data_IF_428688690182
#
_entry.id   IF_428688690182
#
_cell.length_a   1.000
_cell.length_b   1.000
_cell.length_c   1.000
_cell.angle_alpha   90.00
_cell.angle_beta   90.00
_cell.angle_gamma   90.00
#
_symmetry.space_group_name_H-M   'P 1'
#
loop_
_entity.id
_entity.type
_entity.pdbx_description
1 polymer ?
#
# COMPACT_ATOMS: atom_id res chain seq x y z
N UNK A 1 50.95 11.98 15.92
CA UNK A 1 51.39 11.44 14.46
C UNK A 1 49.78 11.23 13.94
N UNK A 2 49.12 12.34 13.71
CA UNK A 2 47.85 11.37 12.82
C UNK A 2 48.43 11.02 11.39
N UNK A 3 48.23 9.59 11.56
CA UNK A 3 47.90 9.14 9.91
C UNK A 3 46.29 8.81 9.80
N UNK A 4 45.96 10.23 8.41
CA UNK A 4 44.82 9.74 7.61
C UNK A 4 44.72 9.00 6.92
N UNK A 5 43.14 8.13 6.68
CA UNK A 5 43.12 7.07 5.97
C UNK A 5 41.36 7.36 5.85
N UNK A 6 41.60 7.97 4.10
CA UNK A 6 40.48 8.13 3.21
C UNK A 6 39.93 6.89 3.36
N UNK A 7 38.36 6.55 2.97
CA UNK A 7 37.80 5.46 1.94
C UNK A 7 36.16 5.82 2.46
N UNK A 8 35.85 6.41 1.01
CA UNK A 8 34.38 6.94 1.05
C UNK A 8 33.20 5.32 0.54
N UNK A 9 32.46 5.47 1.71
CA UNK A 9 31.43 4.69 1.36
C UNK A 9 30.25 5.06 1.89
N UNK A 10 29.42 5.72 1.51
CA UNK A 10 27.92 5.79 2.42
C UNK A 10 27.24 5.11 2.61
N UNK A 11 27.33 4.64 3.36
CA UNK A 11 26.60 3.55 4.01
C UNK A 11 25.17 3.58 4.58
N UNK A 12 24.29 2.41 3.66
CA UNK A 12 22.84 3.06 3.62
C UNK A 12 22.51 3.04 5.12
N UNK A 13 21.35 3.86 5.25
CA UNK A 13 20.73 4.26 6.52
C UNK A 13 20.04 2.72 7.26
N UNK A 14 20.05 2.61 8.78
CA UNK A 14 19.86 1.25 9.22
C UNK A 14 18.24 1.45 9.28
N UNK A 15 18.18 0.66 9.49
CA UNK A 15 16.32 0.68 8.89
C UNK A 15 16.12 1.33 10.78
N UNK A 16 15.00 2.11 10.46
CA UNK A 16 14.04 2.38 11.58
C UNK A 16 13.94 1.17 12.64
N UNK A 17 14.53 0.80 13.70
CA UNK A 17 14.66 -0.27 14.81
C UNK A 17 13.49 0.61 15.69
N UNK A 18 12.19 0.13 15.60
CA UNK A 18 11.65 -0.16 16.75
C UNK A 18 12.01 -0.74 18.43
N UNK A 19 12.55 0.14 18.86
CA UNK A 19 13.23 -0.72 20.27
C UNK A 19 11.88 -0.66 20.75
N UNK A 20 11.30 -2.10 21.21
CA UNK A 20 10.48 -2.58 22.15
C UNK A 20 11.37 -2.43 23.20
N UNK A 21 11.09 -2.55 24.61
CA UNK A 21 11.88 -2.35 25.79
C UNK A 21 11.72 -3.79 26.45
N UNK A 22 12.63 -4.41 25.58
CA UNK A 22 12.39 -6.03 25.85
C UNK A 22 14.03 -6.49 26.67
N UNK A 23 13.66 -6.57 27.96
CA UNK A 23 14.30 -7.17 29.14
C UNK A 23 15.53 -8.30 28.01
N UNK A 24 17.30 -7.78 27.88
CA UNK A 24 18.25 -8.19 27.64
C UNK A 24 18.26 -8.98 26.29
N UNK A 25 18.59 -8.17 25.62
CA UNK A 25 19.54 -8.80 24.05
C UNK A 25 19.87 -10.66 23.97
N UNK A 26 19.13 -11.26 23.44
CA UNK A 26 19.42 -12.91 23.83
C UNK A 26 21.04 -13.12 22.84
N UNK A 27 21.63 -12.29 23.34
CA UNK A 27 23.15 -13.02 22.85
C UNK A 27 23.12 -14.27 23.88
N UNK A 28 23.87 -15.10 22.47
CA UNK A 28 23.62 -16.54 22.79
C UNK A 28 24.85 -17.31 23.84
N UNK A 29 25.15 -16.30 24.67
CA UNK A 29 25.79 -16.38 26.14
C UNK A 29 24.98 -16.22 27.16
N UNK A 30 24.84 -17.57 28.21
CA UNK A 30 24.58 -17.32 29.59
C UNK A 30 22.97 -17.63 29.92
N UNK A 31 22.22 -17.82 29.99
CA UNK A 31 21.58 -18.13 31.30
C UNK A 31 19.58 -17.25 31.55
N UNK A 32 19.49 -16.82 30.46
CA UNK A 32 18.09 -16.09 30.06
C UNK A 32 16.82 -17.36 29.87
N UNK A 33 15.71 -17.67 30.57
CA UNK A 33 14.88 -18.21 30.56
C UNK A 33 13.54 -16.92 29.81
N UNK A 34 13.62 -16.78 28.69
CA UNK A 34 12.26 -16.15 28.27
C UNK A 34 12.14 -16.54 26.78
N UNK A 35 11.04 -16.54 26.81
CA UNK A 35 10.24 -16.77 25.37
C UNK A 35 10.32 -15.15 24.86
N UNK A 36 10.53 -14.89 23.44
CA UNK A 36 10.43 -13.81 23.13
C UNK A 36 9.57 -13.50 22.01
N UNK A 37 8.76 -11.93 21.85
CA UNK A 37 8.32 -11.78 20.81
C UNK A 37 8.50 -11.04 19.81
N UNK A 38 8.89 -11.10 18.55
CA UNK A 38 10.01 -9.62 17.63
C UNK A 38 9.07 -9.35 16.85
N UNK A 39 9.03 -8.68 15.74
CA UNK A 39 8.65 -8.10 14.65
C UNK A 39 10.49 -7.23 13.75
N UNK A 40 10.46 -8.45 12.58
CA UNK A 40 11.43 -8.78 11.52
C UNK A 40 10.54 -8.83 10.02
N UNK A 41 11.67 -7.79 9.51
CA UNK A 41 11.31 -8.04 8.19
C UNK A 41 11.99 -8.99 7.30
N UNK A 42 13.12 -9.86 7.84
CA UNK A 42 13.62 -10.77 7.55
C UNK A 42 14.20 -11.32 9.14
N UNK A 43 14.56 -12.64 8.84
CA UNK A 43 15.21 -13.47 10.26
C UNK A 43 16.63 -13.15 9.79
N UNK A 44 17.39 -12.94 10.83
CA UNK A 44 19.20 -13.47 10.90
C UNK A 44 19.28 -14.37 9.89
N UNK A 45 20.34 -14.75 8.80
CA UNK A 45 20.90 -15.60 8.32
C UNK A 45 21.54 -16.70 8.49
N UNK A 46 20.81 -16.88 9.91
CA UNK A 46 21.74 -18.24 10.95
C UNK A 46 20.19 -18.65 11.23
N UNK A 47 19.04 -18.25 10.88
CA UNK A 47 17.98 -18.58 11.03
C UNK A 47 17.00 -18.83 9.69
N UNK A 48 16.51 -20.15 9.63
CA UNK A 48 15.49 -20.64 8.50
C UNK A 48 14.17 -19.69 8.29
N UNK A 49 14.40 -18.25 7.53
CA UNK A 49 13.19 -17.64 7.37
C UNK A 49 12.17 -18.46 6.66
N UNK A 50 11.20 -18.82 6.62
CA UNK A 50 10.11 -19.82 6.31
C UNK A 50 9.61 -18.85 5.03
N UNK A 51 9.30 -17.76 5.08
CA UNK A 51 8.75 -17.10 3.69
C UNK A 51 9.36 -16.21 2.52
N UNK A 52 10.64 -16.17 3.45
CA UNK A 52 12.02 -15.41 2.53
C UNK A 52 11.31 -14.03 2.77
N UNK A 53 12.20 -12.95 2.17
CA UNK A 53 12.74 -11.63 2.14
C UNK A 53 11.69 -10.89 1.37
N UNK A 54 10.32 -10.86 1.79
CA UNK A 54 8.69 -10.92 1.26
C UNK A 54 8.64 -9.29 1.34
N UNK A 55 9.13 -8.41 2.42
CA UNK A 55 9.14 -7.17 2.44
C UNK A 55 7.84 -6.42 3.41
N UNK A 56 7.58 -7.25 3.85
CA UNK A 56 6.63 -7.28 4.88
C UNK A 56 7.36 -7.38 6.51
N UNK A 57 6.69 -6.94 7.55
CA UNK A 57 7.17 -7.07 9.06
C UNK A 57 6.31 -7.40 9.47
N UNK A 58 7.20 -9.07 10.24
CA UNK A 58 6.66 -10.23 10.41
C UNK A 58 6.37 -10.00 11.88
N UNK A 59 5.68 -11.15 12.58
CA UNK A 59 5.57 -11.15 14.17
C UNK A 59 6.37 -12.88 14.26
N UNK A 60 7.41 -12.74 14.88
CA UNK A 60 8.01 -14.03 15.33
C UNK A 60 7.98 -14.17 17.09
N UNK A 61 7.20 -15.39 17.30
CA UNK A 61 7.51 -16.17 18.37
C UNK A 61 8.54 -17.04 18.59
N UNK A 62 9.81 -17.02 20.00
CA UNK A 62 10.65 -17.78 19.55
C UNK A 62 10.46 -18.59 21.57
N UNK A 63 10.23 -20.08 20.91
CA UNK A 63 9.86 -20.93 21.69
C UNK A 63 11.48 -21.63 22.24
N UNK A 64 11.52 -21.96 23.20
CA UNK A 64 12.70 -22.93 24.18
C UNK A 64 12.04 -24.13 23.24
N UNK A 65 12.65 -24.86 22.48
CA UNK A 65 12.66 -26.40 22.41
C UNK A 65 12.84 -27.00 24.04
N UNK A 66 12.35 -28.13 23.81
CA UNK A 66 12.10 -28.91 25.53
C UNK A 66 13.20 -29.73 25.82
N UNK A 67 14.45 -29.75 24.84
CA UNK A 67 15.71 -30.16 24.82
C UNK A 67 16.52 -29.01 25.63
N UNK A 68 17.33 -29.05 26.94
CA UNK A 68 18.29 -27.53 27.65
C UNK A 68 19.47 -27.88 26.66
N UNK A 69 19.96 -28.71 25.90
CA UNK A 69 21.05 -29.10 25.04
C UNK A 69 21.99 -27.55 24.46
N UNK A 70 22.99 -27.06 25.07
CA UNK A 70 23.93 -26.40 24.78
C UNK A 70 24.13 -26.59 22.95
N UNK A 71 23.98 -25.40 22.22
CA UNK A 71 24.02 -25.89 20.89
C UNK A 71 22.94 -25.94 19.50
N UNK A 72 21.63 -26.46 20.52
CA UNK A 72 20.40 -26.49 19.96
C UNK A 72 19.74 -25.20 19.14
N UNK A 73 19.20 -24.83 17.82
CA UNK A 73 19.14 -23.69 17.26
C UNK A 73 17.30 -23.78 18.04
N UNK A 74 17.21 -22.43 18.01
CA UNK A 74 15.84 -22.07 19.24
C UNK A 74 15.15 -21.54 17.45
N UNK A 75 13.83 -22.62 17.81
CA UNK A 75 13.22 -22.64 16.69
C UNK A 75 12.53 -21.48 16.88
N UNK A 76 11.95 -20.55 15.85
CA UNK A 76 11.15 -19.63 16.00
C UNK A 76 9.93 -20.23 14.71
N UNK A 77 9.30 -19.29 15.29
CA UNK A 77 7.97 -19.72 14.35
C UNK A 77 7.11 -18.42 14.15
N UNK A 78 7.05 -18.03 13.23
CA UNK A 78 6.06 -17.11 12.36
C UNK A 78 4.49 -16.91 12.89
N UNK A 79 4.29 -15.52 13.81
CA UNK A 79 3.10 -15.94 14.47
C UNK A 79 1.46 -15.60 13.69
N UNK A 80 1.88 -15.39 12.48
CA UNK A 80 1.00 -15.50 11.21
C UNK A 80 1.54 -15.31 9.81
N UNK A 81 1.46 -16.46 9.66
CA UNK A 81 1.99 -17.06 7.90
C UNK A 81 0.90 -16.90 7.10
N UNK A 82 0.06 -16.25 6.94
CA UNK A 82 -1.29 -16.03 6.84
C UNK A 82 -2.17 -15.11 6.99
N UNK A 83 -2.23 -13.71 6.11
CA UNK A 83 -2.96 -12.50 7.02
C UNK A 83 -4.20 -12.89 5.65
N UNK A 84 -5.01 -13.31 6.28
CA UNK A 84 -6.24 -13.37 5.51
C UNK A 84 -6.93 -11.71 5.22
N UNK A 85 -6.12 -10.83 5.81
CA UNK A 85 -6.77 -9.51 6.07
C UNK A 85 -6.39 -8.95 5.12
N UNK A 86 -7.51 -7.55 4.67
CA UNK A 86 -6.49 -7.04 3.58
C UNK A 86 -5.84 -5.67 3.82
N UNK A 87 -5.02 -5.85 3.03
CA UNK A 87 -3.76 -4.92 2.99
C UNK A 87 -3.53 -3.66 1.78
N UNK A 88 -3.21 -2.34 2.65
CA UNK A 88 -2.82 -1.49 0.94
C UNK A 88 -1.04 -1.34 0.98
N UNK A 89 -1.08 -1.86 -0.51
CA UNK A 89 0.03 -1.98 -0.56
C UNK A 89 0.55 -0.33 -2.01
N UNK A 90 1.22 0.24 -1.14
CA UNK A 90 1.89 1.34 -1.98
C UNK A 90 2.85 1.06 -2.44
N UNK A 91 2.75 2.13 -3.78
CA UNK A 91 3.78 2.47 -4.93
C UNK A 91 4.70 3.06 -4.58
N UNK A 92 6.05 1.89 -4.92
CA UNK A 92 7.39 3.02 -5.32
C UNK A 92 6.92 4.33 -5.43
N UNK A 93 6.33 4.63 -6.88
CA UNK A 93 6.12 5.97 -7.76
C UNK A 93 4.69 5.87 -7.91
N UNK A 94 3.79 6.89 -7.58
CA UNK A 94 2.57 6.96 -7.78
C UNK A 94 2.26 6.70 -9.69
N UNK A 95 1.54 6.04 -9.99
CA UNK A 95 1.08 6.27 -11.54
C UNK A 95 -0.27 6.90 -12.33
N UNK A 96 -0.05 7.79 -13.26
CA UNK A 96 -1.38 8.10 -14.03
C UNK A 96 -1.98 7.46 -14.75
N UNK A 97 -3.29 6.58 -14.34
CA UNK A 97 -3.65 5.71 -15.21
C UNK A 97 -4.81 5.73 -15.74
N UNK A 98 -5.52 7.00 -15.39
CA UNK A 98 -6.94 8.17 -15.83
C UNK A 98 -6.07 9.21 -16.67
N UNK A 99 -6.35 9.40 -17.95
CA UNK A 99 -5.90 10.98 -18.31
C UNK A 99 -6.89 11.22 -19.51
N UNK A 100 -8.33 11.83 -19.57
CA UNK A 100 -8.75 12.45 -20.43
C UNK A 100 -8.01 13.49 -21.59
N UNK A 101 -6.71 14.13 -21.17
CA UNK A 101 -6.46 15.44 -21.78
C UNK A 101 -6.29 15.01 -23.04
N UNK A 102 -5.75 13.82 -23.41
CA UNK A 102 -5.44 13.40 -24.38
C UNK A 102 -6.69 11.72 -25.11
N UNK A 103 -7.36 12.26 -24.93
CA UNK A 103 -8.38 11.52 -25.13
C UNK A 103 -9.90 11.96 -25.04
N UNK A 104 -10.65 11.49 -24.92
CA UNK A 104 -12.02 12.11 -25.03
C UNK A 104 -12.61 12.25 -23.80
N UNK A 105 -12.93 13.84 -23.43
CA UNK A 105 -13.19 14.34 -21.83
C UNK A 105 -14.74 13.99 -21.77
N UNK A 106 -15.28 13.58 -20.57
CA UNK A 106 -16.33 13.38 -20.37
C UNK A 106 -17.83 14.02 -20.94
N UNK A 107 -18.21 13.95 -21.57
CA UNK A 107 -19.64 14.68 -21.57
C UNK A 107 -20.61 14.90 -20.28
N UNK A 108 -21.20 15.83 -20.46
CA UNK A 108 -22.52 16.55 -19.65
C UNK A 108 -23.09 15.44 -19.12
N UNK A 109 -23.21 14.65 -17.68
CA UNK A 109 -24.15 14.00 -17.11
C UNK A 109 -23.93 12.42 -17.67
N UNK A 110 -22.76 12.21 -17.90
CA UNK A 110 -22.06 11.03 -18.46
C UNK A 110 -21.74 9.93 -17.54
N UNK A 111 -21.49 9.09 -17.25
CA UNK A 111 -20.64 8.12 -16.76
C UNK A 111 -19.74 7.24 -17.38
N UNK A 112 -18.66 6.71 -17.03
CA UNK A 112 -17.71 6.55 -18.30
C UNK A 112 -16.90 5.32 -17.39
N UNK A 113 -16.52 4.61 -18.04
CA UNK A 113 -15.85 3.36 -17.18
C UNK A 113 -14.50 3.48 -17.19
N UNK A 114 -13.87 3.00 -16.55
CA UNK A 114 -11.85 2.92 -17.11
C UNK A 114 -11.50 1.94 -15.97
N UNK A 115 -10.84 1.19 -16.68
CA UNK A 115 -9.93 -0.16 -16.68
C UNK A 115 -8.80 0.50 -15.66
N UNK A 116 -8.61 0.34 -14.65
CA UNK A 116 -7.01 0.78 -13.75
C UNK A 116 -6.06 -0.45 -13.83
N UNK A 117 -5.06 -0.37 -15.15
CA UNK A 117 -3.97 -1.39 -15.53
C UNK A 117 -2.57 -1.32 -15.02
N UNK A 118 -2.64 -2.51 -14.35
CA UNK A 118 -1.39 -2.57 -13.77
C UNK A 118 -1.68 -3.38 -12.28
N UNK A 119 -3.18 -3.13 -11.83
CA UNK A 119 -3.35 -3.85 -10.21
C UNK A 119 -3.03 -5.05 -10.45
N UNK A 120 -2.63 -5.42 -9.43
CA UNK A 120 -2.45 -6.85 -9.08
C UNK A 120 -3.53 -7.52 -9.09
N UNK A 121 -3.43 -9.07 -9.28
CA UNK A 121 -4.71 -9.65 -9.53
C UNK A 121 -5.84 -9.96 -7.88
N UNK A 122 -5.05 -9.77 -7.42
CA UNK A 122 -6.14 -9.47 -5.78
C UNK A 122 -6.28 -7.88 -5.58
N UNK A 123 -6.72 -7.26 -6.09
CA UNK A 123 -6.72 -5.70 -6.12
C UNK A 123 -8.28 -5.58 -5.57
N UNK A 124 -9.21 -5.47 -4.80
CA UNK A 124 -9.91 -5.17 -4.70
C UNK A 124 -10.37 -3.59 -4.14
N UNK A 125 -9.39 -2.93 -4.31
CA UNK A 125 -9.45 -1.32 -4.23
C UNK A 125 -8.36 -0.38 -4.33
N UNK A 126 -8.27 0.92 -5.00
CA UNK A 126 -7.29 1.72 -4.54
C UNK A 126 -6.97 3.00 -3.65
N UNK A 127 -5.78 3.14 -3.56
CA UNK A 127 -6.02 5.19 -3.33
C UNK A 127 -5.21 5.45 -3.51
N UNK A 128 -5.50 6.88 -3.91
CA UNK A 128 -4.97 7.47 -4.73
C UNK A 128 -5.50 8.91 -4.69
N UNK A 129 -5.61 9.95 -5.68
CA UNK A 129 -5.91 10.77 -6.40
C UNK A 129 -7.00 11.09 -7.42
N UNK A 130 -8.31 11.74 -7.58
CA UNK A 130 -8.91 12.69 -8.46
C UNK A 130 -8.31 13.98 -9.00
N UNK A 131 -7.69 14.19 -10.22
CA UNK A 131 -8.10 15.37 -10.50
C UNK A 131 -8.63 16.31 -11.38
N UNK A 132 -9.68 16.95 -11.32
CA UNK A 132 -10.45 17.68 -12.38
C UNK A 132 -9.96 18.56 -12.78
N UNK A 133 -10.00 18.85 -14.61
CA UNK A 133 -9.62 20.33 -14.67
C UNK A 133 -10.18 20.63 -16.21
N UNK A 134 -9.73 21.58 -16.90
CA UNK A 134 -10.77 22.05 -18.03
C UNK A 134 -12.08 21.78 -17.42
N UNK A 135 -13.02 22.10 -16.41
CA UNK A 135 -14.64 22.22 -15.67
C UNK A 135 -15.09 23.75 -16.70
N UNK A 136 -16.08 23.10 -17.48
CA UNK A 136 -17.13 23.78 -18.25
C UNK A 136 -18.29 24.99 -17.49
N UNK A 137 -18.00 24.44 -16.23
CA UNK A 137 -19.44 25.18 -15.68
C UNK A 137 -19.26 25.08 -14.00
N UNK A 138 -19.98 26.09 -13.80
CA UNK A 138 -20.05 26.20 -12.06
C UNK A 138 -21.12 25.10 -11.39
N UNK A 139 -20.77 24.71 -10.45
CA UNK A 139 -21.18 23.19 -9.95
C UNK A 139 -21.13 21.87 -10.02
N UNK A 140 -20.23 22.32 -10.84
CA UNK A 140 -19.56 20.66 -12.19
C UNK A 140 -18.85 20.19 -10.27
N UNK A 141 -19.14 18.54 -10.46
CA UNK A 141 -19.03 17.51 -9.80
C UNK A 141 -18.64 16.33 -10.06
N UNK A 142 -17.73 15.17 -9.84
CA UNK A 142 -17.16 14.15 -10.10
C UNK A 142 -17.66 13.06 -9.19
N UNK A 143 -17.97 11.81 -9.35
CA UNK A 143 -18.01 10.86 -8.56
C UNK A 143 -17.32 9.74 -8.92
N UNK A 144 -16.81 8.89 -8.24
CA UNK A 144 -16.00 7.77 -8.51
C UNK A 144 -16.30 6.46 -7.90
N UNK A 145 -16.90 5.64 -8.28
CA UNK A 145 -17.32 4.21 -7.84
C UNK A 145 -16.86 2.53 -8.11
N UNK A 146 -17.07 1.59 -7.78
CA UNK A 146 -17.19 0.67 -7.76
C UNK A 146 -17.84 0.61 -9.27
N UNK A 147 -16.69 -0.19 -10.18
CA UNK A 147 -16.67 -0.70 -11.75
C UNK A 147 -18.53 -1.63 -11.77
N UNK A 148 -18.73 -2.59 -10.90
CA UNK A 148 -19.63 -3.38 -10.96
C UNK A 148 -20.92 -3.00 -10.44
N UNK A 149 -20.79 -1.82 -10.07
CA UNK A 149 -22.20 -0.71 -9.55
C UNK A 149 -22.57 -0.66 -11.09
N UNK A 150 -24.33 -0.52 -11.20
CA UNK A 150 -25.10 -0.27 -12.79
C UNK A 150 -24.54 1.60 -12.51
N UNK A 151 -24.75 1.80 -13.59
CA UNK A 151 -25.00 3.38 -13.91
C UNK A 151 -25.45 4.21 -12.88
N UNK A 152 -25.10 5.18 -12.27
CA UNK A 152 -26.00 6.06 -11.35
C UNK A 152 -26.23 7.41 -11.90
N UNK A 153 -27.35 7.45 -12.61
CA UNK A 153 -27.34 8.78 -13.28
C UNK A 153 -27.68 10.07 -12.65
N UNK A 154 -27.63 10.02 -11.41
CA UNK A 154 -26.96 11.02 -9.87
C UNK A 154 -26.94 10.49 -9.15
N UNK A 155 -25.47 10.48 -8.47
CA UNK A 155 -24.95 9.38 -7.23
C UNK A 155 -25.21 10.76 -6.41
N UNK A 156 -25.93 10.16 -5.19
CA UNK A 156 -25.84 11.57 -3.79
C UNK A 156 -24.70 11.06 -3.26
N UNK A 157 -23.31 11.52 -3.75
CA UNK A 157 -22.34 11.84 -3.25
C UNK A 157 -21.72 12.56 -4.39
N UNK A 158 -20.02 13.17 -4.24
CA UNK A 158 -19.27 13.86 -5.00
C UNK A 158 -18.00 14.01 -4.05
N UNK A 159 -17.33 13.14 -4.87
CA UNK A 159 -15.61 13.33 -4.40
C UNK A 159 -15.02 14.43 -4.54
N UNK A 160 -15.16 15.36 -5.66
CA UNK A 160 -14.70 16.84 -6.02
C UNK A 160 -15.70 17.25 -6.76
N UNK A 161 -15.79 18.93 -6.37
CA UNK A 161 -16.57 19.83 -6.60
C UNK A 161 -15.51 20.84 -7.10
N UNK A 162 -16.29 21.25 -8.19
CA UNK A 162 -15.34 22.93 -8.82
C UNK A 162 -16.31 23.55 -9.67
N UNK A 163 -16.23 24.97 -9.71
CA UNK A 163 -16.34 25.79 -10.12
C UNK A 163 -15.57 26.05 -12.18
N UNK A 164 -16.10 26.77 -12.80
CA UNK A 164 -15.61 27.23 -14.08
C UNK A 164 -14.24 27.40 -14.19
N UNK A 165 -13.87 26.60 -14.83
CA UNK A 165 -12.15 26.94 -14.97
C UNK A 165 -11.31 26.21 -14.18
N UNK A 166 -12.00 25.65 -13.04
CA UNK A 166 -11.47 25.42 -12.29
C UNK A 166 -10.16 23.93 -12.18
N UNK A 167 -9.22 23.95 -11.95
CA UNK A 167 -8.19 22.45 -11.47
C UNK A 167 -8.30 22.11 -10.14
N UNK A 168 -8.90 20.88 -9.43
CA UNK A 168 -9.04 20.76 -8.38
C UNK A 168 -8.77 19.45 -8.07
N UNK A 169 -8.74 19.22 -7.08
CA UNK A 169 -7.43 17.55 -6.56
C UNK A 169 -8.56 17.02 -5.35
N UNK A 170 -8.96 16.07 -5.45
CA UNK A 170 -8.65 15.38 -3.84
C UNK A 170 -8.98 13.97 -3.42
N UNK A 171 -8.24 13.38 -2.64
CA UNK A 171 -7.84 12.31 -2.42
C UNK A 171 -8.72 10.98 -2.69
N UNK A 172 -8.32 10.04 -2.62
CA UNK A 172 -9.86 8.88 -3.75
C UNK A 172 -9.27 8.08 -2.55
N UNK A 173 -10.38 6.95 -2.19
CA UNK A 173 -10.66 5.53 -1.60
C UNK A 173 -11.46 5.27 -2.25
N UNK A 174 -11.42 3.98 -3.35
CA UNK A 174 -12.54 3.61 -4.33
C UNK A 174 -12.37 1.86 -4.46
N UNK A 175 -13.30 0.88 -3.52
CA UNK A 175 -13.30 -0.20 -4.04
C UNK A 175 -13.13 -0.71 -5.99
N UNK A 176 -13.04 -1.36 -6.39
CA UNK A 176 -12.86 -1.75 -7.55
C UNK A 176 -13.72 -2.91 -7.85
N UNK A 177 -14.27 -2.80 -9.41
CA UNK A 177 -14.87 -4.10 -10.11
C UNK A 177 -14.22 -4.92 -10.55
N UNK A 178 -14.83 -6.16 -11.30
CA UNK A 178 -14.78 -7.07 -11.76
C UNK A 178 -13.56 -6.25 -13.11
N UNK A 179 -12.56 -7.16 -13.39
CA UNK A 179 -11.50 -6.79 -14.01
C UNK A 179 -10.76 -5.16 -13.28
N UNK A 180 -10.79 -4.92 -12.03
CA UNK A 180 -10.00 -3.74 -11.84
C UNK A 180 -10.45 -2.08 -12.14
N UNK A 181 -11.96 -2.07 -12.50
CA UNK A 181 -12.75 -1.25 -12.71
C UNK A 181 -13.44 -0.33 -12.01
N UNK A 182 -13.66 0.85 -12.57
CA UNK A 182 -14.52 2.33 -11.84
C UNK A 182 -15.00 3.12 -12.81
N UNK A 183 -16.46 3.22 -12.42
CA UNK A 183 -17.30 4.05 -13.17
C UNK A 183 -16.91 5.66 -12.25
N UNK A 184 -16.70 6.73 -13.51
CA UNK A 184 -16.47 8.03 -12.79
C UNK A 184 -17.53 8.70 -13.79
N UNK A 185 -18.59 9.13 -13.00
CA UNK A 185 -19.50 10.05 -13.17
C UNK A 185 -19.43 11.53 -13.42
N UNK A 186 -19.75 12.23 -14.26
CA UNK A 186 -19.57 13.49 -14.23
C UNK A 186 -20.85 14.22 -14.92
N UNK A 187 -20.93 15.20 -13.98
CA UNK A 187 -22.01 16.21 -13.93
C UNK A 187 -22.21 17.13 -14.81
N UNK A 188 -21.07 17.97 -15.14
CA UNK A 188 -20.46 18.68 -15.87
C UNK A 188 -19.19 18.22 -16.18
N UNK A 189 -19.28 18.44 -17.95
CA UNK A 189 -18.03 18.48 -18.49
C UNK A 189 -16.51 18.59 -18.21
N UNK A 190 -15.81 18.07 -17.85
CA UNK A 190 -14.32 18.44 -17.48
C UNK A 190 -12.96 16.85 -17.82
N UNK A 191 -12.17 17.16 -17.54
CA UNK A 191 -11.01 16.45 -17.78
C UNK A 191 -11.12 16.10 -16.93
N UNK A 192 -10.52 14.17 -16.44
CA UNK A 192 -10.35 13.70 -15.66
C UNK A 192 -8.80 13.19 -15.60
N UNK A 193 -8.11 13.27 -14.28
CA UNK A 193 -7.23 12.28 -14.21
C UNK A 193 -7.10 11.74 -12.67
N UNK A 194 -6.87 10.38 -12.34
CA UNK A 194 -6.45 9.25 -11.69
C UNK A 194 -5.02 8.80 -11.45
N UNK A 195 -4.66 9.56 -10.72
CA UNK A 195 -3.27 8.80 -9.63
C UNK A 195 -3.55 8.11 -8.94
N UNK A 196 -3.32 6.40 -9.23
CA UNK A 196 -3.05 5.41 -8.25
C UNK A 196 -1.64 6.01 -7.00
N UNK A 197 -1.59 5.57 -5.86
CA UNK A 197 -0.86 5.68 -5.28
C UNK A 197 -0.52 4.18 -4.50
N UNK A 198 -1.88 3.40 -3.88
CA UNK A 198 -1.70 2.03 -3.39
C UNK A 198 -2.55 1.45 -4.14
N UNK A 199 -2.57 -0.04 -3.57
CA UNK A 199 -3.97 -0.56 -3.65
C UNK A 199 -4.38 -1.37 -2.72
N UNK A 200 -5.42 -1.44 -2.08
CA UNK A 200 -5.99 -2.43 -1.50
C UNK A 200 -5.97 -3.71 -2.15
N UNK A 201 -5.25 -4.84 -1.40
CA UNK A 201 -5.70 -6.19 -2.27
C UNK A 201 -5.99 -7.37 -0.70
N UNK A 202 -6.59 -8.13 -1.23
CA UNK A 202 -6.71 -9.30 -0.34
C UNK A 202 -6.18 -10.09 0.00
N UNK A 203 -5.50 -10.48 1.38
CA UNK A 203 -4.54 -11.08 1.85
C UNK A 203 -4.94 -12.70 1.41
N UNK A 204 -3.73 -13.29 1.21
CA UNK A 204 -3.84 -14.94 0.81
C UNK A 204 -4.11 -15.55 1.65
#
# INVERSE_FOLDING_TARGET
>A
MLSNGSSGGTAPHPPLQLTVPLNSNPTAGSGESGSVLALYTKLPSNFADPDGADGFVDLYFCHRGTDKSPGVPRAWGKVLTSSTANYTQFLAIPSRLVNTRTGVKPADNSTNEYVLTGAPTNAVGFVGTITVTDTTSDGSYVSVYNGDLGTLPSPQFSHVNASNGQTVATGLTVGLGASTKVKVYCFKSCNILIDVAAWVVTGA
#
